data_IF_123793975102
#
_entry.id   IF_123793975102
#
_cell.length_a   1.000
_cell.length_b   1.000
_cell.length_c   1.000
_cell.angle_alpha   90.00
_cell.angle_beta   90.00
_cell.angle_gamma   90.00
#
_symmetry.space_group_name_H-M   'P 1'
#
loop_
_entity.id
_entity.type
_entity.pdbx_description
1 polymer ?
#
# COMPACT_ATOMS: atom_id res chain seq x y z
N UNK A 1 16.77 33.25 -2.46
CA UNK A 1 16.17 32.63 -1.67
C UNK A 1 15.32 31.42 -2.78
N UNK A 2 15.55 30.37 -2.45
CA UNK A 2 15.82 29.14 -3.61
C UNK A 2 14.15 28.58 -3.54
N UNK A 3 13.18 29.12 -3.96
CA UNK A 3 11.89 28.06 -3.81
C UNK A 3 12.11 26.86 -4.29
N UNK A 4 11.84 26.36 -2.79
CA UNK A 4 11.71 24.34 -2.38
C UNK A 4 10.51 24.08 -2.86
N UNK A 5 10.57 23.97 -4.98
CA UNK A 5 9.36 23.11 -5.43
C UNK A 5 9.28 21.24 -5.00
N UNK A 6 8.84 21.38 -4.12
CA UNK A 6 8.38 20.25 -3.10
C UNK A 6 7.88 18.98 -4.41
N UNK A 7 8.33 18.93 -4.55
CA UNK A 7 7.83 18.14 -6.05
C UNK A 7 7.37 16.75 -5.07
N UNK A 8 5.82 17.01 -5.55
CA UNK A 8 4.46 15.95 -5.26
C UNK A 8 5.22 14.50 -5.62
N UNK A 9 5.67 13.86 -4.55
CA UNK A 9 5.65 12.40 -4.78
C UNK A 9 4.61 11.70 -4.69
N UNK A 10 4.07 10.92 -5.64
CA UNK A 10 3.01 9.97 -5.48
C UNK A 10 3.68 8.67 -4.96
N UNK A 11 2.88 8.01 -4.30
CA UNK A 11 3.33 6.69 -3.65
C UNK A 11 2.11 5.55 -3.34
N UNK A 12 2.70 3.94 -4.06
CA UNK A 12 1.60 3.14 -3.80
C UNK A 12 1.31 2.76 -2.33
N UNK A 13 0.02 2.23 -2.30
CA UNK A 13 -0.14 2.03 -0.97
C UNK A 13 -0.85 0.62 -0.57
N UNK A 14 -0.89 -0.29 0.14
CA UNK A 14 -1.70 -1.36 0.32
C UNK A 14 -2.55 -1.24 0.60
N UNK A 15 -4.27 -1.74 -0.20
CA UNK A 15 -5.52 -1.65 0.41
C UNK A 15 -5.77 -2.13 1.34
N UNK A 16 -5.11 -3.45 1.85
CA UNK A 16 -5.28 -4.21 2.53
C UNK A 16 -4.60 -3.93 4.11
N UNK A 17 -3.24 -3.34 4.11
CA UNK A 17 -3.02 -3.01 5.25
C UNK A 17 -2.57 -1.56 5.16
N UNK A 18 -2.12 -0.95 4.48
CA UNK A 18 -2.02 0.52 4.17
C UNK A 18 -0.35 0.47 4.14
N UNK A 19 0.27 -0.59 3.42
CA UNK A 19 1.59 -0.54 3.68
C UNK A 19 2.23 0.00 2.35
N UNK A 20 3.33 0.94 2.44
CA UNK A 20 3.86 1.88 1.46
C UNK A 20 5.08 1.09 0.64
N UNK A 21 5.31 -0.50 1.34
CA UNK A 21 6.02 -1.19 1.02
C UNK A 21 5.39 -2.68 -0.24
N UNK A 22 5.32 -1.72 -1.51
CA UNK A 22 5.32 -2.06 -2.47
C UNK A 22 6.00 -2.90 -3.77
N UNK A 23 6.55 -3.93 -3.57
CA UNK A 23 7.44 -4.35 -4.28
C UNK A 23 6.25 -4.54 -6.28
N UNK A 24 7.56 -4.25 -6.76
CA UNK A 24 6.66 -4.93 -8.51
C UNK A 24 7.36 -6.15 -9.15
N UNK A 25 6.59 -7.12 -9.39
CA UNK A 25 6.99 -8.05 -9.83
C UNK A 25 6.69 -7.84 -11.27
N UNK A 26 7.64 -7.75 -12.35
CA UNK A 26 7.78 -8.05 -13.33
C UNK A 26 8.13 -9.02 -13.94
N UNK A 27 7.44 -10.41 -13.97
CA UNK A 27 7.36 -11.63 -14.89
C UNK A 27 7.67 -11.79 -15.99
N UNK A 28 6.87 -10.83 -16.79
CA UNK A 28 6.76 -10.81 -18.29
C UNK A 28 6.59 -8.48 -18.70
N UNK A 29 7.32 -8.31 -19.86
CA UNK A 29 7.31 -7.31 -20.66
C UNK A 29 5.69 -6.28 -20.33
N UNK A 30 4.46 -7.42 -20.66
CA UNK A 30 3.34 -7.21 -20.62
C UNK A 30 2.50 -7.00 -19.10
N UNK A 31 3.37 -7.88 -18.32
CA UNK A 31 2.68 -8.17 -16.95
C UNK A 31 3.24 -7.33 -15.33
N UNK A 32 2.91 -6.43 -15.19
CA UNK A 32 3.73 -5.46 -14.00
C UNK A 32 2.43 -5.99 -12.59
N UNK A 33 2.64 -6.82 -11.87
CA UNK A 33 1.76 -7.23 -10.66
C UNK A 33 2.76 -6.35 -9.88
N UNK A 34 1.98 -5.79 -8.91
CA UNK A 34 1.97 -5.56 -7.78
C UNK A 34 2.06 -6.11 -6.57
N UNK A 35 3.16 -6.28 -5.79
CA UNK A 35 2.96 -7.23 -4.31
C UNK A 35 3.37 -6.55 -3.12
N UNK A 36 2.69 -6.27 -2.05
CA UNK A 36 2.98 -6.33 -0.74
C UNK A 36 3.34 -6.94 -0.28
N UNK A 37 4.77 -6.56 0.04
CA UNK A 37 6.14 -7.53 1.00
C UNK A 37 5.35 -7.62 2.62
N UNK A 38 4.53 -6.61 2.58
CA UNK A 38 4.13 -6.92 4.66
C UNK A 38 3.09 -7.90 4.58
N UNK A 39 2.12 -7.87 3.83
CA UNK A 39 0.54 -9.09 4.15
C UNK A 39 0.68 -9.66 2.93
N UNK A 40 1.36 -9.94 1.77
CA UNK A 40 1.56 -10.70 0.62
C UNK A 40 0.14 -10.24 -0.48
N UNK A 41 -0.13 -9.30 -0.52
CA UNK A 41 -1.08 -8.94 -1.44
C UNK A 41 -0.83 -8.64 -2.99
N UNK A 42 -1.49 -9.15 -3.70
CA UNK A 42 -1.00 -9.33 -5.27
C UNK A 42 -2.12 -8.58 -5.90
N UNK A 43 -1.58 -7.35 -6.56
CA UNK A 43 -2.70 -7.04 -7.38
C UNK A 43 -2.17 -5.73 -7.98
N UNK A 44 -2.49 -5.81 -9.64
CA UNK A 44 -2.01 -4.31 -10.35
C UNK A 44 -2.51 -3.29 -10.30
N UNK A 45 -3.66 -3.01 -9.46
CA UNK A 45 -4.13 -1.76 -9.09
C UNK A 45 -3.93 -1.42 -7.60
N UNK A 46 -3.04 -0.45 -7.57
CA UNK A 46 -2.55 -0.39 -6.09
C UNK A 46 -3.09 1.20 -5.99
N UNK A 47 -4.02 1.60 -4.73
CA UNK A 47 -4.25 3.22 -5.08
C UNK A 47 -2.93 3.98 -4.93
N UNK A 48 -2.84 5.09 -5.24
CA UNK A 48 -1.77 5.83 -5.25
C UNK A 48 -2.01 6.75 -4.32
N UNK A 49 -1.17 7.46 -3.55
CA UNK A 49 -1.56 8.59 -2.36
C UNK A 49 -0.33 9.35 -2.83
N UNK A 50 -0.53 10.88 -2.37
CA UNK A 50 0.49 11.74 -2.77
C UNK A 50 1.49 11.69 -1.26
N UNK A 51 2.27 11.30 -1.07
CA UNK A 51 3.66 11.76 -0.23
C UNK A 51 2.93 12.79 1.29
N UNK A 52 2.53 13.30 0.44
CA UNK A 52 2.12 14.72 1.22
C UNK A 52 0.88 14.81 1.84
N UNK A 53 0.17 13.49 1.87
CA UNK A 53 -1.09 13.08 3.12
C UNK A 53 0.01 12.20 4.17
N UNK A 54 0.04 13.61 5.03
CA UNK A 54 0.68 13.16 5.92
C UNK A 54 -0.06 13.00 7.35
N UNK A 55 -0.16 12.09 7.68
CA UNK A 55 -0.42 12.00 9.39
C UNK A 55 -2.11 11.93 9.67
N UNK A 56 -2.43 10.04 9.45
CA UNK A 56 -3.47 9.67 10.01
C UNK A 56 -4.17 8.92 8.99
N UNK A 57 -4.18 7.51 9.26
CA UNK A 57 -4.42 6.89 10.25
C UNK A 57 -2.71 5.53 10.03
N UNK A 58 -2.13 5.75 11.86
CA UNK A 58 -1.85 4.61 11.71
C UNK A 58 -2.48 3.98 13.24
N UNK A 59 -4.00 3.43 13.05
CA UNK A 59 -4.89 3.53 14.04
C UNK A 59 -5.88 2.25 13.26
N UNK A 60 -6.59 1.54 13.89
CA UNK A 60 -7.42 0.46 13.56
C UNK A 60 -7.92 0.22 12.27
N UNK A 61 -6.54 -1.16 12.04
CA UNK A 61 -7.55 -2.38 11.46
C UNK A 61 -7.99 -2.85 12.58
N UNK A 62 -9.37 -2.99 12.99
CA UNK A 62 -9.90 -3.90 13.74
C UNK A 62 -10.13 -5.30 13.51
N UNK A 63 -9.46 -5.76 14.25
CA UNK A 63 -8.93 -7.02 14.27
C UNK A 63 -10.63 -7.72 14.46
N UNK A 64 -10.44 -8.41 13.10
CA UNK A 64 -11.60 -9.65 13.01
C UNK A 64 -11.75 -10.22 14.41
N UNK A 65 -12.69 -10.71 15.28
CA UNK A 65 -12.64 -11.74 15.99
C UNK A 65 -12.59 -12.93 15.11
N UNK A 66 -12.04 -14.00 15.33
CA UNK A 66 -11.55 -14.84 14.81
C UNK A 66 -13.11 -15.82 15.10
N UNK A 67 -13.71 -16.34 14.07
CA UNK A 67 -14.69 -17.73 14.64
C UNK A 67 -14.20 -18.88 15.34
N UNK A 68 -14.00 -18.52 16.69
CA UNK A 68 -13.85 -20.14 17.21
C UNK A 68 -15.45 -20.68 17.29
N UNK A 69 -15.37 -21.35 16.51
CA UNK A 69 -16.89 -22.53 16.58
C UNK A 69 -16.22 -24.02 16.70
N UNK A 70 -15.61 -24.99 17.52
CA UNK A 70 -16.69 -25.68 18.42
C UNK A 70 -17.96 -26.37 17.16
N UNK A 71 -17.27 -27.12 16.51
CA UNK A 71 -18.06 -28.50 16.46
C UNK A 71 -17.19 -30.25 16.84
#
# INVERSE_FOLDING_TARGET
MAADKKKERWVYVCPKCGSKDIAIRSWDIAFNEKICSRCGYTSQFFPQVPLKARKKQAGEIKKRPSPKGKL
#
